data_IF_582893878996
#
_entry.id   IF_582893878996
#
_cell.length_a   1.000
_cell.length_b   1.000
_cell.length_c   1.000
_cell.angle_alpha   90.00
_cell.angle_beta   90.00
_cell.angle_gamma   90.00
#
_symmetry.space_group_name_H-M   'P 1'
#
loop_
_entity.id
_entity.type
_entity.pdbx_description
1 polymer ?
#
# COMPACT_ATOMS: atom_id res chain seq x y z
N UNK A 1 14.32 -37.86 -7.42
CA UNK A 1 12.67 -36.84 -7.34
C UNK A 1 13.12 -35.32 -6.78
N UNK A 2 12.29 -34.67 -8.03
CA UNK A 2 12.30 -32.84 -7.64
C UNK A 2 12.11 -32.69 -6.51
N UNK A 3 12.82 -31.26 -5.92
CA UNK A 3 12.48 -30.81 -5.09
C UNK A 3 10.65 -30.81 -4.77
N UNK A 4 9.90 -30.45 -5.55
CA UNK A 4 8.13 -30.37 -5.63
C UNK A 4 7.66 -31.96 -5.50
N UNK A 5 8.35 -32.95 -6.07
CA UNK A 5 8.02 -34.15 -6.33
C UNK A 5 8.28 -34.53 -4.59
N UNK A 6 9.18 -34.17 -4.06
CA UNK A 6 9.69 -34.44 -2.55
C UNK A 6 8.64 -33.64 -1.79
N UNK A 7 8.30 -32.35 -1.69
CA UNK A 7 7.32 -31.85 -1.03
C UNK A 7 5.93 -32.37 -0.88
N UNK A 8 5.28 -32.53 -2.25
CA UNK A 8 4.13 -33.66 -2.66
C UNK A 8 3.95 -34.68 -1.90
N UNK A 9 5.02 -35.55 -1.70
CA UNK A 9 5.06 -36.65 -0.72
C UNK A 9 5.24 -36.86 0.77
N UNK A 10 5.93 -35.33 1.01
CA UNK A 10 6.04 -35.34 2.96
C UNK A 10 4.35 -34.63 2.56
N UNK A 11 3.94 -34.02 2.08
CA UNK A 11 2.39 -33.42 2.01
C UNK A 11 1.16 -34.22 2.19
N UNK A 12 1.56 -35.75 1.81
CA UNK A 12 0.54 -36.72 1.59
C UNK A 12 0.92 -37.76 2.50
N UNK A 13 1.99 -37.67 3.18
CA UNK A 13 2.66 -38.62 3.83
C UNK A 13 2.07 -37.96 5.44
N UNK A 14 1.71 -36.79 5.55
CA UNK A 14 1.57 -36.19 6.77
C UNK A 14 0.01 -35.99 7.01
N UNK A 15 -0.73 -36.00 5.64
CA UNK A 15 -2.58 -35.82 5.26
C UNK A 15 -2.91 -37.46 6.01
N UNK A 16 -1.65 -38.48 5.68
CA UNK A 16 -2.92 -39.68 5.63
C UNK A 16 -2.87 -40.16 7.11
N UNK A 17 -1.69 -39.45 7.74
CA UNK A 17 -1.84 -39.41 9.61
C UNK A 17 -3.30 -39.51 10.17
N UNK A 18 -4.05 -38.65 9.54
CA UNK A 18 -5.29 -37.70 9.72
C UNK A 18 -4.42 -36.73 10.75
N UNK A 19 -3.60 -36.34 11.06
CA UNK A 19 -3.07 -35.26 12.34
C UNK A 19 -4.74 -34.20 12.88
N UNK A 20 -4.41 -34.11 14.37
CA UNK A 20 -4.93 -32.50 14.75
C UNK A 20 -4.54 -31.34 14.54
N UNK A 21 -3.21 -31.30 14.39
CA UNK A 21 -2.55 -30.03 13.96
C UNK A 21 -1.16 -30.62 13.01
N UNK A 22 -1.43 -29.86 12.06
CA UNK A 22 -0.77 -30.14 11.16
C UNK A 22 0.41 -28.13 10.83
N UNK A 23 2.03 -29.15 11.03
CA UNK A 23 2.92 -27.55 11.01
C UNK A 23 3.46 -28.38 9.81
N UNK A 24 3.98 -26.64 8.96
CA UNK A 24 3.68 -26.74 7.83
C UNK A 24 4.94 -25.50 7.36
N UNK A 25 6.29 -25.90 7.04
CA UNK A 25 7.12 -25.15 6.82
C UNK A 25 7.77 -24.71 5.29
N UNK A 26 7.51 -23.59 4.93
CA UNK A 26 7.75 -23.66 3.29
C UNK A 26 7.28 -24.84 1.95
N UNK A 27 5.86 -24.89 2.29
CA UNK A 27 5.51 -26.52 1.87
C UNK A 27 5.37 -26.10 0.38
N UNK A 28 5.32 -25.07 0.01
CA UNK A 28 4.93 -25.14 -1.71
C UNK A 28 6.03 -24.64 -2.69
N UNK A 29 7.52 -24.19 -1.58
CA UNK A 29 8.12 -22.97 -1.87
C UNK A 29 9.15 -23.99 -3.72
N UNK A 30 8.96 -25.29 -3.84
CA UNK A 30 10.24 -25.61 -4.68
C UNK A 30 8.80 -26.30 -5.72
N UNK A 31 7.39 -25.59 -6.00
CA UNK A 31 6.77 -26.08 -7.10
C UNK A 31 6.19 -24.80 -7.94
N UNK A 32 6.32 -25.09 -9.26
CA UNK A 32 5.57 -24.18 -10.53
C UNK A 32 4.25 -23.78 -9.75
N UNK A 33 4.26 -22.42 -10.05
CA UNK A 33 3.27 -21.84 -10.09
C UNK A 33 2.00 -22.24 -10.11
N UNK A 34 1.64 -22.88 -10.99
CA UNK A 34 0.48 -23.91 -11.47
C UNK A 34 0.15 -24.50 -10.80
N UNK A 35 1.39 -25.87 -10.71
CA UNK A 35 1.23 -26.99 -9.31
C UNK A 35 0.85 -26.68 -8.16
N UNK A 36 1.77 -24.79 -7.74
CA UNK A 36 1.26 -24.93 -6.58
C UNK A 36 -0.39 -24.63 -6.04
N UNK A 37 -0.79 -23.57 -6.96
CA UNK A 37 -2.25 -22.94 -6.91
C UNK A 37 -3.12 -24.04 -7.49
N UNK A 38 -2.89 -25.25 -7.65
CA UNK A 38 -3.84 -26.52 -7.57
C UNK A 38 -3.64 -26.94 -6.55
N UNK A 39 -2.57 -27.36 -5.27
CA UNK A 39 -2.39 -27.91 -4.24
C UNK A 39 -2.55 -26.47 -3.29
N UNK A 40 -3.22 -25.49 -3.35
CA UNK A 40 -3.47 -24.49 -2.24
C UNK A 40 -5.12 -24.67 -2.27
N UNK A 41 -5.75 -24.83 -3.55
CA UNK A 41 -7.11 -25.62 -3.45
C UNK A 41 -7.26 -26.19 -3.12
N UNK A 42 -6.41 -27.90 -3.48
CA UNK A 42 -6.79 -29.23 -2.24
C UNK A 42 -6.66 -28.94 -1.10
N UNK A 43 -5.59 -28.30 -0.52
CA UNK A 43 -5.60 -27.60 0.85
C UNK A 43 -6.92 -27.49 1.35
N UNK A 44 -7.43 -26.12 1.11
CA UNK A 44 -8.83 -25.63 1.22
C UNK A 44 -9.52 -26.39 1.51
N UNK A 45 -9.58 -27.57 0.47
CA UNK A 45 -11.00 -28.71 0.53
C UNK A 45 -10.45 -29.09 1.63
N UNK A 46 -9.50 -30.09 1.76
CA UNK A 46 -9.13 -30.92 3.12
C UNK A 46 -9.83 -30.08 4.32
N UNK A 47 -8.78 -29.04 4.44
CA UNK A 47 -8.88 -27.90 5.88
C UNK A 47 -10.47 -28.10 6.05
N UNK A 48 -11.08 -27.30 5.36
CA UNK A 48 -13.12 -27.61 5.45
C UNK A 48 -13.46 -28.96 5.92
N UNK A 49 -12.92 -30.08 4.96
CA UNK A 49 -13.91 -31.23 5.35
C UNK A 49 -13.25 -32.00 6.76
N UNK A 50 -12.08 -31.48 6.67
CA UNK A 50 -11.19 -32.33 8.44
C UNK A 50 -11.53 -31.67 9.45
N UNK A 51 -11.77 -30.16 9.58
CA UNK A 51 -11.78 -29.28 10.48
C UNK A 51 -10.24 -29.55 11.00
N UNK A 52 -8.93 -29.46 9.98
CA UNK A 52 -7.74 -29.66 10.38
C UNK A 52 -7.00 -28.23 10.88
N UNK A 53 -6.42 -28.58 12.23
CA UNK A 53 -5.14 -26.98 12.80
C UNK A 53 -4.57 -26.87 11.81
N UNK A 54 -4.35 -26.19 11.11
CA UNK A 54 -3.15 -25.63 10.32
C UNK A 54 -2.18 -24.75 10.82
N UNK A 55 -1.05 -24.78 10.93
CA UNK A 55 0.16 -23.72 11.54
C UNK A 55 0.81 -23.43 10.19
N UNK A 56 1.11 -22.67 9.22
CA UNK A 56 1.54 -22.44 7.67
C UNK A 56 2.95 -21.38 7.92
N UNK A 57 4.42 -21.96 7.80
CA UNK A 57 5.07 -20.40 7.85
C UNK A 57 5.39 -20.38 6.24
N UNK A 58 5.26 -19.36 6.12
CA UNK A 58 5.35 -18.45 4.35
C UNK A 58 6.24 -17.54 4.22
N UNK A 59 7.27 -17.05 3.15
CA UNK A 59 7.73 -15.91 3.03
C UNK A 59 7.06 -15.48 2.13
N UNK A 60 5.95 -16.09 0.98
CA UNK A 60 4.89 -15.72 0.23
C UNK A 60 3.73 -15.05 0.78
N UNK A 61 3.43 -13.90 0.36
CA UNK A 61 2.28 -13.12 0.87
C UNK A 61 0.87 -13.56 0.25
N UNK A 62 1.33 -14.00 -1.12
CA UNK A 62 -0.12 -14.53 -1.65
C UNK A 62 -0.62 -15.60 -0.92
N UNK A 63 0.05 -16.74 -0.49
CA UNK A 63 0.32 -17.80 -0.15
C UNK A 63 -0.47 -18.06 1.50
N UNK A 64 0.18 -17.02 2.29
CA UNK A 64 -0.38 -16.80 3.56
C UNK A 64 -1.47 -16.24 3.60
N UNK A 65 -2.05 -15.16 2.61
CA UNK A 65 -3.77 -14.70 2.38
C UNK A 65 -4.48 -15.49 1.95
N UNK A 66 -4.21 -16.36 1.05
CA UNK A 66 -4.93 -17.64 0.24
C UNK A 66 -5.30 -18.45 0.96
N UNK A 67 -4.38 -19.24 1.98
CA UNK A 67 -4.51 -20.58 2.90
C UNK A 67 -4.58 -19.61 3.88
N UNK A 68 -4.29 -18.25 5.01
CA UNK A 68 -4.53 -18.01 6.23
C UNK A 68 -5.70 -17.83 6.75
N UNK A 69 -6.71 -18.40 7.71
CA UNK A 69 -7.63 -17.49 8.43
C UNK A 69 -7.14 -16.53 9.24
N UNK A 70 -6.30 -17.01 9.65
CA UNK A 70 -5.10 -15.66 10.59
C UNK A 70 -3.65 -15.79 10.60
N UNK A 71 -3.32 -14.68 9.89
CA UNK A 71 -1.86 -14.29 9.69
C UNK A 71 -1.14 -13.57 11.12
N UNK A 72 0.13 -14.15 11.12
CA UNK A 72 0.73 -13.04 12.08
C UNK A 72 1.75 -12.89 10.80
N UNK A 73 2.32 -11.96 11.24
CA UNK A 73 3.89 -11.31 10.45
C UNK A 73 4.93 -11.03 11.52
N UNK A 74 5.89 -11.90 10.99
CA UNK A 74 7.66 -11.99 11.67
C UNK A 74 8.17 -10.64 10.97
N UNK A 75 8.77 -9.41 11.79
CA UNK A 75 9.55 -8.66 11.31
C UNK A 75 10.92 -8.80 12.58
N UNK A 76 11.98 -8.76 12.12
CA UNK A 76 13.09 -8.73 12.86
C UNK A 76 13.02 -9.72 14.28
N UNK A 77 12.15 -10.94 14.14
CA UNK A 77 12.44 -11.95 15.38
C UNK A 77 11.09 -11.70 16.15
N UNK A 78 10.20 -10.36 15.88
CA UNK A 78 9.11 -10.13 16.76
C UNK A 78 7.69 -10.19 15.84
N UNK A 79 6.89 -11.11 17.04
CA UNK A 79 5.12 -11.01 16.10
C UNK A 79 4.69 -9.84 16.31
N UNK A 80 4.27 -9.56 14.60
CA UNK A 80 3.66 -8.09 14.79
C UNK A 80 1.87 -8.56 14.58
N UNK A 81 0.87 -8.21 15.68
CA UNK A 81 -0.45 -8.53 15.52
C UNK A 81 -0.90 -7.62 14.61
N UNK A 82 -1.52 -7.73 13.73
CA UNK A 82 -2.43 -6.84 12.57
C UNK A 82 -3.17 -6.28 13.73
N UNK A 83 -4.13 -4.83 13.81
CA UNK A 83 -5.02 -4.81 14.52
C UNK A 83 -6.16 -4.30 13.36
N UNK A 84 -7.45 -4.79 13.96
CA UNK A 84 -8.05 -4.70 12.94
C UNK A 84 -8.66 -5.60 12.14
N UNK A 85 -9.14 -6.53 12.14
CA UNK A 85 -9.60 -7.92 11.06
C UNK A 85 -10.66 -7.49 9.78
N UNK A 86 -10.95 -6.38 9.94
CA UNK A 86 -12.31 -6.60 9.32
C UNK A 86 -11.69 -5.84 7.72
N UNK A 87 -11.26 -4.24 8.31
CA UNK A 87 -10.59 -3.30 7.68
C UNK A 87 -9.54 -4.10 6.71
N UNK A 88 -8.72 -4.33 7.44
CA UNK A 88 -7.42 -5.00 6.74
C UNK A 88 -7.99 -6.48 5.61
N UNK A 89 -8.90 -7.09 5.44
CA UNK A 89 -9.35 -8.21 4.92
C UNK A 89 -9.99 -7.47 3.54
N UNK A 90 -10.69 -6.74 3.52
CA UNK A 90 -11.09 -5.76 2.86
C UNK A 90 -10.60 -4.76 1.88
N UNK A 91 -9.47 -3.77 2.54
CA UNK A 91 -8.39 -2.94 2.21
C UNK A 91 -7.52 -4.19 1.62
N UNK A 92 -7.11 -5.21 2.26
CA UNK A 92 -5.85 -6.02 1.52
C UNK A 92 -5.77 -6.07 0.13
N UNK A 93 -6.47 -6.54 -0.49
CA UNK A 93 -7.18 -7.42 -2.14
C UNK A 93 -6.98 -5.72 -2.85
N UNK A 94 -7.49 -4.84 -2.26
CA UNK A 94 -7.94 -3.76 -2.78
C UNK A 94 -6.85 -3.17 -3.41
N UNK A 95 -5.77 -3.21 -1.85
CA UNK A 95 -4.08 -2.20 -2.10
C UNK A 95 -3.45 -3.03 -2.74
N UNK A 96 -3.22 -4.90 -2.68
CA UNK A 96 -2.64 -5.43 -3.44
C UNK A 96 -3.12 -5.64 -5.18
N UNK A 97 -3.89 -5.71 -5.59
CA UNK A 97 -4.52 -5.17 -7.23
C UNK A 97 -4.21 -3.64 -7.46
N UNK A 98 -4.06 -2.69 -5.99
CA UNK A 98 -4.02 -1.46 -7.01
C UNK A 98 -2.52 -1.12 -7.39
N UNK A 99 -1.73 -1.47 -6.68
CA UNK A 99 -0.05 -1.34 -6.07
C UNK A 99 0.75 -1.56 -7.60
N UNK A 100 0.38 -2.46 -8.39
CA UNK A 100 1.04 -3.16 -9.88
C UNK A 100 0.54 -2.13 -10.58
N UNK A 101 -0.77 -1.57 -10.69
CA UNK A 101 -1.40 -1.05 -11.79
C UNK A 101 -1.04 0.48 -11.73
N UNK A 102 -0.31 1.17 -12.82
CA UNK A 102 0.17 2.81 -12.87
C UNK A 102 -1.44 3.45 -12.79
N UNK A 103 -1.99 4.14 -11.72
CA UNK A 103 -2.98 4.72 -11.67
C UNK A 103 -3.15 5.45 -13.15
N UNK A 104 -1.91 6.47 -13.59
CA UNK A 104 -2.39 7.34 -14.81
C UNK A 104 -3.12 5.76 -16.07
N UNK A 105 -3.09 4.95 -15.81
CA UNK A 105 -3.74 3.82 -17.05
C UNK A 105 -5.28 3.96 -16.77
N UNK A 106 -5.77 4.90 -15.87
CA UNK A 106 -6.87 5.41 -15.59
C UNK A 106 -7.31 6.89 -16.59
N UNK A 107 -6.47 7.46 -16.96
CA UNK A 107 -6.19 8.61 -17.75
C UNK A 107 -7.62 8.39 -19.02
N UNK A 108 -7.60 7.83 -19.84
CA UNK A 108 -8.25 7.48 -20.62
C UNK A 108 -9.68 7.36 -20.29
N UNK A 109 -9.88 6.70 -19.86
CA UNK A 109 -11.49 6.23 -19.00
C UNK A 109 -12.08 6.97 -18.45
N UNK A 110 -10.87 8.10 -17.56
CA UNK A 110 -11.23 9.08 -16.77
C UNK A 110 -12.07 9.83 -17.39
N UNK A 111 -10.96 10.88 -18.62
CA UNK A 111 -11.28 11.38 -20.01
C UNK A 111 -12.96 11.32 -21.12
N UNK A 112 -12.50 9.53 -21.10
CA UNK A 112 -14.11 9.46 -21.39
C UNK A 112 -15.46 9.73 -20.70
N UNK A 113 -15.36 9.15 -19.29
CA UNK A 113 -16.47 9.59 -18.60
C UNK A 113 -16.80 10.88 -18.29
N UNK A 114 -15.73 11.60 -17.74
CA UNK A 114 -15.86 12.97 -17.51
C UNK A 114 -15.68 14.14 -17.90
N UNK A 115 -15.28 14.04 -19.51
CA UNK A 115 -15.05 14.78 -20.32
C UNK A 115 -13.14 15.03 -20.27
N UNK A 116 -13.08 16.18 -21.17
CA UNK A 116 -11.72 17.19 -21.33
C UNK A 116 -12.15 18.32 -21.22
N UNK A 117 -11.53 18.40 -19.47
CA UNK A 117 -11.44 19.50 -18.74
C UNK A 117 -11.29 19.59 -17.54
N UNK A 118 -11.11 19.83 -16.41
CA UNK A 118 -10.09 20.28 -15.30
C UNK A 118 -10.89 19.19 -14.58
N UNK A 119 -12.34 19.01 -14.48
CA UNK A 119 -12.77 17.98 -13.95
C UNK A 119 -12.17 16.58 -13.59
N UNK A 120 -11.98 16.36 -15.29
CA UNK A 120 -11.22 14.71 -14.82
C UNK A 120 -9.51 15.04 -14.51
N UNK A 121 -8.74 16.01 -14.51
CA UNK A 121 -7.83 16.31 -14.05
C UNK A 121 -7.79 15.96 -12.84
N UNK A 122 -8.19 17.06 -11.98
CA UNK A 122 -8.98 17.32 -10.75
C UNK A 122 -9.59 15.72 -10.03
N UNK A 123 -9.98 14.63 -10.29
CA UNK A 123 -10.35 13.86 -10.30
C UNK A 123 -9.43 12.59 -10.09
N UNK A 124 -8.60 13.13 -11.05
CA UNK A 124 -7.35 11.70 -11.69
C UNK A 124 -6.84 12.39 -10.14
N UNK A 125 -6.02 13.21 -9.90
CA UNK A 125 -4.94 13.86 -8.98
C UNK A 125 -5.31 13.23 -7.29
N UNK A 126 -6.75 13.72 -7.40
CA UNK A 126 -6.95 13.32 -6.23
C UNK A 126 -7.96 11.81 -5.44
N UNK A 127 -7.98 11.08 -6.87
CA UNK A 127 -8.41 9.39 -6.96
C UNK A 127 -7.17 8.80 -6.55
N UNK A 128 -5.57 9.27 -7.47
CA UNK A 128 -4.05 8.84 -6.73
C UNK A 128 -3.70 9.57 -5.70
N UNK A 129 -3.51 10.65 -5.48
CA UNK A 129 -3.32 10.90 -3.71
C UNK A 129 -3.77 10.48 -3.02
N UNK A 130 -5.34 10.30 -3.16
CA UNK A 130 -5.77 9.81 -1.61
C UNK A 130 -5.59 7.99 -1.48
N UNK A 131 -5.38 7.72 -2.55
CA UNK A 131 -5.07 5.82 -1.91
C UNK A 131 -3.66 6.00 -1.73
N UNK A 132 -2.88 6.86 -1.98
CA UNK A 132 -1.42 6.98 -1.33
C UNK A 132 -1.11 6.79 -0.18
N UNK A 133 -1.98 8.54 0.06
CA UNK A 133 -2.16 8.67 1.74
C UNK A 133 -2.90 7.84 2.54
N UNK A 134 -3.96 7.33 1.66
CA UNK A 134 -5.00 6.41 2.73
C UNK A 134 -3.50 4.94 3.09
N UNK A 135 -2.94 4.50 2.24
CA UNK A 135 -2.27 3.43 2.15
C UNK A 135 -1.40 3.54 3.17
N UNK A 136 0.11 4.82 2.71
CA UNK A 136 0.75 4.68 3.85
C UNK A 136 0.08 5.21 5.34
N UNK A 137 -1.09 6.07 5.63
CA UNK A 137 -1.59 6.14 7.26
C UNK A 137 -1.77 4.90 7.12
N UNK A 138 -2.59 3.93 6.87
CA UNK A 138 -2.61 2.32 7.30
C UNK A 138 -1.49 1.67 7.85
N UNK A 139 -0.62 2.25 6.94
CA UNK A 139 0.60 1.64 7.09
C UNK A 139 1.50 1.84 8.63
N UNK A 140 1.48 3.20 8.88
CA UNK A 140 2.07 4.36 9.89
C UNK A 140 1.45 3.57 11.03
N UNK A 141 -0.21 3.89 11.02
CA UNK A 141 -0.93 2.69 12.23
C UNK A 141 -0.79 1.70 12.67
N UNK A 142 -0.24 0.56 11.45
CA UNK A 142 0.43 -0.73 12.03
C UNK A 142 1.32 -0.35 12.81
N UNK A 143 2.63 0.26 12.67
CA UNK A 143 3.98 0.66 12.97
C UNK A 143 3.61 0.86 14.83
N UNK A 144 2.55 1.30 14.96
CA UNK A 144 2.39 1.83 16.20
C UNK A 144 2.69 0.85 17.37
N UNK A 145 3.34 0.43 18.53
CA UNK A 145 3.73 -0.31 19.43
C UNK A 145 2.35 -0.50 19.77
N UNK A 146 1.98 -2.32 20.04
CA UNK A 146 0.43 -2.32 20.32
C UNK A 146 0.59 -2.22 22.38
N UNK A 147 2.09 -2.17 22.69
CA UNK A 147 2.33 -1.79 24.50
C UNK A 147 1.73 -0.25 24.85
N UNK A 148 1.92 0.54 23.31
CA UNK A 148 1.86 2.31 23.92
C UNK A 148 0.07 1.75 24.14
N UNK A 149 -0.74 1.46 23.36
CA UNK A 149 -1.99 1.21 23.40
C UNK A 149 -2.72 0.33 24.49
N UNK A 150 -2.07 -0.34 25.17
CA UNK A 150 -2.00 -1.66 26.08
C UNK A 150 -1.85 -0.67 27.81
N UNK A 151 -0.43 0.24 27.77
CA UNK A 151 -0.54 1.00 28.71
C UNK A 151 -1.35 2.33 28.62
N UNK A 152 -1.91 2.63 28.04
CA UNK A 152 -3.05 3.79 27.85
C UNK A 152 -4.30 2.63 28.31
N UNK A 153 -5.00 1.91 27.99
CA UNK A 153 -6.02 0.72 28.14
C UNK A 153 -5.91 0.35 29.93
N UNK A 154 -3.99 0.09 30.30
CA UNK A 154 -4.17 0.23 31.98
C UNK A 154 -4.50 0.95 32.68
N UNK A 155 -4.24 2.42 32.44
CA UNK A 155 -4.60 3.87 33.32
C UNK A 155 -5.95 4.06 32.61
N UNK A 156 -6.77 3.01 32.33
CA UNK A 156 -8.40 3.23 31.70
C UNK A 156 -8.40 4.20 30.47
N UNK A 157 -7.53 4.28 30.02
CA UNK A 157 -8.21 5.15 28.56
C UNK A 157 -9.25 4.62 27.64
N UNK A 158 -10.19 5.43 27.04
CA UNK A 158 -11.44 4.61 26.50
C UNK A 158 -10.82 4.84 24.79
N UNK A 159 -11.43 4.21 23.93
CA UNK A 159 -11.17 4.24 22.77
C UNK A 159 -10.91 5.31 21.71
N UNK A 160 -11.84 6.59 22.23
CA UNK A 160 -11.17 7.48 21.43
C UNK A 160 -10.18 8.41 22.03
N UNK A 161 -9.48 8.19 23.34
CA UNK A 161 -8.22 8.38 23.72
C UNK A 161 -7.32 7.45 23.05
N UNK A 162 -7.40 6.46 22.57
CA UNK A 162 -6.38 5.94 21.83
C UNK A 162 -6.35 6.36 20.68
N UNK A 163 -7.53 6.58 20.01
CA UNK A 163 -7.22 7.75 18.84
C UNK A 163 -6.46 8.97 18.38
N UNK A 164 -6.74 9.46 19.97
CA UNK A 164 -6.90 11.10 19.54
C UNK A 164 -5.39 11.27 20.46
N UNK A 165 -4.66 10.24 21.16
CA UNK A 165 -3.37 10.86 22.22
C UNK A 165 -2.18 9.62 21.62
N UNK A 166 -3.15 8.57 20.98
CA UNK A 166 -1.60 7.36 20.66
C UNK A 166 -1.27 7.54 19.03
N UNK A 167 -2.67 6.94 18.61
CA UNK A 167 -3.16 7.00 17.29
C UNK A 167 -2.46 8.17 16.12
N UNK A 168 -3.81 9.22 16.01
CA UNK A 168 -3.33 10.31 15.79
C UNK A 168 -2.17 10.77 15.61
N UNK A 169 -1.26 11.56 16.72
CA UNK A 169 -0.14 12.03 16.41
C UNK A 169 0.90 10.94 16.30
N UNK A 170 0.60 9.65 16.44
CA UNK A 170 1.86 8.75 15.96
C UNK A 170 1.97 8.58 14.53
N UNK A 171 0.69 8.93 13.52
CA UNK A 171 0.45 8.85 12.53
C UNK A 171 0.40 9.96 11.61
N UNK A 172 0.70 10.95 12.30
CA UNK A 172 0.59 12.47 11.90
C UNK A 172 1.62 12.70 10.78
N UNK A 173 2.73 12.27 11.24
CA UNK A 173 4.12 12.52 10.40
C UNK A 173 4.19 11.63 9.58
N UNK A 174 3.89 10.46 9.23
CA UNK A 174 3.76 9.91 8.14
C UNK A 174 2.74 10.04 6.85
N UNK A 175 2.00 10.71 7.42
CA UNK A 175 0.83 11.39 6.84
C UNK A 175 1.64 12.17 5.81
N UNK A 176 2.30 13.52 6.82
CA UNK A 176 2.70 14.33 6.17
C UNK A 176 3.84 14.30 5.21
N UNK A 177 4.64 13.32 5.25
CA UNK A 177 5.19 12.55 4.78
C UNK A 177 5.01 11.72 3.59
N UNK A 178 3.57 11.23 3.69
CA UNK A 178 3.13 10.54 2.52
C UNK A 178 2.21 11.89 1.77
N UNK A 179 1.73 13.09 2.05
CA UNK A 179 1.85 13.88 1.44
C UNK A 179 2.56 14.41 0.28
N UNK A 180 3.61 14.87 0.79
CA UNK A 180 4.78 15.37 0.49
C UNK A 180 5.33 14.57 -0.49
N UNK A 181 5.46 13.07 -0.57
CA UNK A 181 5.80 12.16 -1.76
C UNK A 181 4.64 11.73 -2.46
N UNK A 182 3.49 12.15 -2.28
CA UNK A 182 2.70 12.54 -3.36
C UNK A 182 2.37 13.85 -4.17
N UNK A 183 3.41 14.64 -3.70
CA UNK A 183 2.95 15.65 -4.43
C UNK A 183 3.86 15.65 -5.88
N UNK A 184 4.73 15.11 -5.68
CA UNK A 184 5.60 14.99 -7.26
C UNK A 184 5.15 13.70 -7.83
N UNK A 185 4.42 12.86 -7.63
CA UNK A 185 3.65 12.49 -8.08
C UNK A 185 2.10 13.05 -8.62
N UNK A 186 1.58 13.62 -7.74
CA UNK A 186 0.78 14.84 -8.91
C UNK A 186 0.56 15.49 -9.99
N UNK A 187 2.05 16.44 -9.77
CA UNK A 187 2.92 16.91 -10.51
C UNK A 187 2.86 16.46 -11.87
N UNK A 188 3.60 15.08 -12.01
CA UNK A 188 4.03 14.45 -12.67
C UNK A 188 2.72 14.11 -13.73
N UNK A 189 1.42 13.48 -12.82
CA UNK A 189 0.35 13.23 -13.03
C UNK A 189 -0.38 14.51 -14.02
N UNK A 190 -0.56 15.60 -13.43
CA UNK A 190 -0.77 16.85 -13.85
C UNK A 190 -0.83 17.50 -14.66
N UNK A 191 1.15 17.38 -15.23
CA UNK A 191 1.61 17.24 -16.46
C UNK A 191 1.23 16.29 -17.67
N UNK A 192 1.18 15.18 -17.19
CA UNK A 192 0.55 14.05 -18.49
C UNK A 192 -0.76 14.31 -18.41
N UNK A 193 -1.56 14.76 -17.68
CA UNK A 193 -3.07 14.74 -17.96
C UNK A 193 -2.80 16.34 -18.62
N UNK A 194 -2.40 17.07 -18.54
CA UNK A 194 -2.48 18.46 -19.45
C UNK A 194 -1.52 18.21 -20.70
N UNK A 195 -1.11 17.39 -21.04
CA UNK A 195 -0.10 17.09 -22.26
C UNK A 195 -1.11 16.52 -23.29
N UNK A 196 -2.33 15.43 -23.10
CA UNK A 196 -3.14 15.11 -23.69
C UNK A 196 -4.22 15.39 -24.00
N UNK A 197 -5.02 15.85 -23.06
CA UNK A 197 -6.53 16.35 -22.53
C UNK A 197 -6.92 17.58 -22.99
N UNK A 198 -5.67 18.76 -23.02
CA UNK A 198 -6.09 20.37 -22.80
C UNK A 198 -5.61 21.12 -23.53
N UNK A 199 -5.77 22.14 -24.13
CA UNK A 199 -5.32 23.05 -24.68
C UNK A 199 -4.38 24.25 -23.82
N UNK A 200 -4.50 24.05 -23.03
CA UNK A 200 -3.94 24.75 -21.46
C UNK A 200 -3.44 24.19 -20.36
N UNK A 201 -2.40 24.95 -19.92
CA UNK A 201 -1.73 24.57 -18.94
C UNK A 201 -0.36 24.48 -19.28
N UNK A 202 0.60 24.56 -17.98
CA UNK A 202 2.07 24.20 -18.21
C UNK A 202 2.26 23.29 -19.15
N UNK A 203 1.87 21.70 -18.67
CA UNK A 203 1.79 20.66 -19.34
C UNK A 203 1.68 20.66 -20.82
N UNK A 204 0.60 20.82 -21.22
CA UNK A 204 0.28 21.68 -22.41
C UNK A 204 1.51 22.44 -23.08
N UNK A 205 2.23 23.77 -22.81
CA UNK A 205 2.75 24.88 -23.42
C UNK A 205 3.81 24.13 -23.37
N UNK A 206 4.49 22.98 -22.53
CA UNK A 206 5.55 22.56 -22.77
C UNK A 206 5.41 21.75 -23.77
N UNK A 207 4.32 20.91 -24.08
CA UNK A 207 4.61 19.76 -25.11
C UNK A 207 4.30 20.69 -26.73
N UNK A 208 3.34 21.64 -26.52
CA UNK A 208 3.49 22.48 -27.66
C UNK A 208 4.72 23.39 -27.99
N UNK A 209 5.07 23.91 -27.37
CA UNK A 209 6.66 24.30 -27.45
C UNK A 209 7.55 23.14 -27.98
N UNK A 210 7.72 21.92 -27.70
CA UNK A 210 8.63 20.35 -28.06
C UNK A 210 7.90 20.31 -29.20
N UNK A 211 6.69 20.14 -29.61
CA UNK A 211 6.29 20.29 -30.69
C UNK A 211 6.85 21.17 -32.05
N UNK A 212 6.61 22.12 -31.63
CA UNK A 212 7.26 23.57 -32.13
C UNK A 212 8.44 23.51 -32.47
N UNK A 213 9.39 22.48 -31.82
CA UNK A 213 10.72 22.79 -31.62
C UNK A 213 11.65 24.22 -31.46
N UNK A 214 11.07 24.71 -30.31
CA UNK A 214 11.29 25.81 -29.77
C UNK A 214 12.04 25.28 -28.33
N UNK A 215 13.31 25.56 -28.11
CA UNK A 215 13.87 24.49 -27.00
C UNK A 215 13.74 25.86 -25.77
N UNK A 216 13.61 26.97 -25.94
CA UNK A 216 13.93 28.15 -25.26
C UNK A 216 12.42 28.38 -24.09
N UNK A 217 10.95 28.23 -25.30
CA UNK A 217 10.30 28.51 -24.49
C UNK A 217 9.58 26.81 -23.90
N UNK A 218 10.14 25.69 -24.31
CA UNK A 218 10.16 24.56 -23.22
C UNK A 218 10.88 24.64 -21.87
N UNK A 219 11.93 24.93 -21.90
CA UNK A 219 13.06 25.47 -20.93
C UNK A 219 12.03 26.50 -19.91
N UNK A 220 11.28 27.15 -20.46
CA UNK A 220 11.35 28.27 -19.52
C UNK A 220 9.98 27.52 -19.23
N UNK A 221 9.17 26.85 -19.57
CA UNK A 221 8.16 26.04 -19.14
C UNK A 221 8.62 24.92 -17.96
N UNK A 222 9.33 24.51 -18.28
CA UNK A 222 9.84 23.17 -17.20
C UNK A 222 10.41 23.96 -16.21
N UNK A 223 11.32 24.96 -16.42
CA UNK A 223 11.36 25.64 -15.02
C UNK A 223 10.36 26.02 -14.32
N UNK A 224 9.11 26.43 -15.01
CA UNK A 224 8.01 27.17 -14.23
C UNK A 224 7.50 26.35 -13.51
N UNK A 225 7.04 24.53 -13.97
CA UNK A 225 7.03 23.57 -13.59
C UNK A 225 7.23 22.99 -12.39
N UNK A 226 9.13 23.23 -12.49
CA UNK A 226 10.04 22.84 -11.12
C UNK A 226 9.99 23.61 -10.21
N UNK A 227 9.24 25.29 -10.48
CA UNK A 227 9.45 25.81 -9.29
C UNK A 227 7.85 26.04 -8.56
N UNK A 228 6.94 25.68 -9.41
CA UNK A 228 5.90 25.08 -8.84
C UNK A 228 5.95 23.87 -7.70
N UNK A 229 6.82 22.96 -8.38
CA UNK A 229 6.83 21.89 -7.23
C UNK A 229 7.91 21.93 -6.38
N UNK A 230 8.54 22.76 -6.21
CA UNK A 230 9.50 22.92 -5.37
C UNK A 230 8.69 24.47 -4.09
N UNK A 231 8.31 25.30 -5.05
CA UNK A 231 6.80 25.82 -3.96
C UNK A 231 5.91 25.49 -3.00
N UNK A 232 5.58 24.41 -3.82
CA UNK A 232 4.73 23.28 -2.65
C UNK A 232 5.05 22.75 -2.08
N UNK A 233 6.49 22.08 -2.26
CA UNK A 233 7.08 21.00 -1.57
C UNK A 233 7.44 21.50 0.03
N UNK A 234 8.21 22.79 0.04
CA UNK A 234 8.33 24.06 0.83
C UNK A 234 7.52 24.20 1.96
N UNK A 235 6.38 24.72 1.41
CA UNK A 235 4.94 24.38 1.70
C UNK A 235 4.23 23.30 2.85
N UNK A 236 5.09 22.49 2.42
CA UNK A 236 4.26 21.31 3.19
C UNK A 236 5.63 21.23 4.49
N UNK A 237 6.85 20.51 3.92
CA UNK A 237 8.02 20.91 4.77
C UNK A 237 7.95 22.06 5.90
N UNK A 238 7.45 23.13 5.86
CA UNK A 238 6.56 24.12 6.82
C UNK A 238 5.77 23.62 7.50
N UNK A 239 4.79 23.38 6.94
CA UNK A 239 3.55 22.62 7.55
C UNK A 239 3.73 21.38 8.65
N UNK A 240 4.91 20.48 7.89
CA UNK A 240 5.56 19.44 9.03
C UNK A 240 5.83 20.22 10.36
N UNK A 241 7.20 21.10 10.09
CA UNK A 241 7.83 21.75 11.20
C UNK A 241 7.16 22.30 12.07
N UNK A 242 5.82 22.70 11.42
CA UNK A 242 4.49 23.69 12.57
C UNK A 242 3.77 21.98 13.46
N UNK A 243 3.45 21.42 12.60
CA UNK A 243 2.68 20.72 12.99
C UNK A 243 3.05 19.05 13.83
N UNK A 244 4.47 19.07 14.14
CA UNK A 244 4.99 17.50 13.97
C UNK A 244 6.02 17.99 15.11
N UNK A 245 6.11 18.91 15.64
CA UNK A 245 7.26 20.13 16.80
C UNK A 245 7.68 18.70 17.89
N UNK A 246 6.98 17.91 18.49
CA UNK A 246 7.08 17.27 19.33
C UNK A 246 7.85 15.62 19.30
N UNK A 247 8.50 15.77 17.97
CA UNK A 247 9.18 14.74 17.19
C UNK A 247 10.62 14.66 17.48
N UNK A 248 11.18 16.67 17.20
CA UNK A 248 12.51 16.93 17.37
C UNK A 248 12.51 16.33 18.97
N UNK A 249 11.86 16.55 20.26
CA UNK A 249 12.23 16.46 21.23
C UNK A 249 12.96 14.80 21.80
N UNK A 250 12.25 14.05 20.60
CA UNK A 250 12.62 12.33 21.25
C UNK A 250 14.06 12.33 20.67
N UNK A 251 14.90 13.14 19.51
CA UNK A 251 15.93 12.76 18.89
C UNK A 251 17.15 13.17 19.72
N UNK A 252 17.51 14.09 21.20
CA UNK A 252 18.28 14.23 22.13
C UNK A 252 18.05 13.22 23.04
#
# INVERSE_FOLDING_TARGET
MSGGQRQRVALARALTLQPDLLLMDEPLSALDALTRERLQSLLLEIWQEQKLTTVLVTHSIEEAVFLGSRILVLVDGRLIMGYERKIDRFLAPLVYLTYPIPKIVFLPLILLFLGLGDQSKIFLITFIVFFQILVTTRDAVRKVQSETISSLRSLGGNRAQVYRYVLLPASLPDVLTALRLSMGTAIAVLFFAESFATTEGLGYFIMDSWSRAVPDEMFAGIIMMALLGVSLFVVVDLLEKVLCRWQDLKGN
#
